data_IF_841309091864
#
_entry.id   IF_841309091864
#
_cell.length_a   1.000
_cell.length_b   1.000
_cell.length_c   1.000
_cell.angle_alpha   90.00
_cell.angle_beta   90.00
_cell.angle_gamma   90.00
#
_symmetry.space_group_name_H-M   'P 1'
#
loop_
_entity.id
_entity.type
_entity.pdbx_description
1 polymer ?
#
# COMPACT_ATOMS: atom_id res chain seq x y z
N UNK A 1 -19.97 14.86 -22.94
CA UNK A 1 -19.30 14.48 -22.21
C UNK A 1 -18.17 16.14 -22.08
N UNK A 2 -17.83 16.90 -20.94
CA UNK A 2 -17.08 18.17 -20.91
C UNK A 2 -16.24 17.93 -20.00
N UNK A 3 -15.03 18.62 -19.91
CA UNK A 3 -13.82 18.48 -18.74
C UNK A 3 -14.21 18.42 -17.55
N UNK A 4 -15.51 19.40 -17.08
CA UNK A 4 -16.01 19.04 -15.99
C UNK A 4 -16.72 17.58 -15.32
N UNK A 5 -17.27 16.85 -16.46
CA UNK A 5 -17.58 15.34 -16.61
C UNK A 5 -16.36 14.59 -16.02
N UNK A 6 -15.08 14.64 -16.52
CA UNK A 6 -14.27 13.76 -16.76
C UNK A 6 -13.40 13.80 -15.01
N UNK A 7 -13.30 15.36 -14.63
CA UNK A 7 -12.72 15.51 -13.46
C UNK A 7 -13.45 14.68 -12.24
N UNK A 8 -14.90 14.87 -12.75
CA UNK A 8 -15.37 14.30 -11.38
C UNK A 8 -15.48 12.34 -11.37
N UNK A 9 -15.79 12.44 -12.39
CA UNK A 9 -14.81 10.92 -12.49
C UNK A 9 -13.37 10.37 -11.66
N UNK A 10 -12.43 11.34 -11.95
CA UNK A 10 -10.67 11.71 -11.52
C UNK A 10 -11.48 11.41 -9.88
N UNK A 11 -12.23 12.72 -10.08
CA UNK A 11 -12.26 13.18 -8.12
C UNK A 11 -13.22 11.25 -7.52
N UNK A 12 -13.89 11.05 -8.21
CA UNK A 12 -14.33 9.94 -7.74
C UNK A 12 -13.33 8.67 -7.60
N UNK A 13 -12.53 8.51 -8.41
CA UNK A 13 -11.20 7.18 -8.55
C UNK A 13 -10.84 7.75 -7.69
N UNK A 14 -10.15 9.18 -6.93
CA UNK A 14 -9.19 9.21 -6.39
C UNK A 14 -9.50 8.85 -4.47
N UNK A 15 -10.96 9.21 -4.30
CA UNK A 15 -12.19 9.01 -3.39
C UNK A 15 -11.95 7.85 -2.99
N UNK A 16 -11.80 6.51 -3.76
CA UNK A 16 -11.60 5.25 -3.83
C UNK A 16 -10.35 4.66 -3.94
N UNK A 17 -9.15 5.08 -4.34
CA UNK A 17 -7.93 5.10 -4.05
C UNK A 17 -7.54 5.41 -2.73
N UNK A 18 -7.97 6.33 -2.03
CA UNK A 18 -7.85 6.82 -0.48
C UNK A 18 -8.70 5.90 0.08
N UNK A 19 -9.69 5.38 0.22
CA UNK A 19 -10.12 4.26 0.96
C UNK A 19 -9.68 2.70 1.22
N UNK A 20 -8.84 2.23 -1.02
CA UNK A 20 -8.36 1.41 -0.79
C UNK A 20 -6.87 1.36 0.08
N UNK A 21 -6.33 2.25 0.32
CA UNK A 21 -5.06 2.71 1.07
C UNK A 21 -5.32 2.86 2.37
N UNK A 22 -6.29 3.30 2.96
CA UNK A 22 -6.96 2.64 4.65
C UNK A 22 -7.33 1.59 4.50
N UNK A 23 -7.74 0.79 3.86
CA UNK A 23 -7.94 -0.11 4.19
C UNK A 23 -6.83 -1.57 4.12
N UNK A 24 -5.87 -1.04 2.98
CA UNK A 24 -4.50 -1.59 3.00
C UNK A 24 -3.90 -1.51 4.61
N UNK A 25 -3.74 -0.46 4.92
CA UNK A 25 -3.61 -0.16 5.97
C UNK A 25 -4.02 -1.07 7.68
N UNK A 26 -5.50 -0.76 7.48
CA UNK A 26 -6.31 -1.87 8.47
C UNK A 26 -5.32 -3.32 8.35
N UNK A 27 -5.19 -3.72 7.27
CA UNK A 27 -4.76 -4.87 6.98
C UNK A 27 -3.27 -5.18 7.29
N UNK A 28 -2.19 -4.14 7.29
CA UNK A 28 -1.32 -4.20 7.60
C UNK A 28 -0.86 -4.28 9.53
N UNK A 29 -1.94 -3.34 10.33
CA UNK A 29 -1.81 -3.50 11.80
C UNK A 29 -2.47 -5.23 11.68
N UNK A 30 -3.50 -5.72 11.05
CA UNK A 30 -3.73 -7.00 11.46
C UNK A 30 -2.53 -8.08 11.66
N UNK A 31 -1.78 -8.04 10.24
CA UNK A 31 -0.48 -8.65 10.20
C UNK A 31 0.90 -8.55 11.08
N UNK A 32 0.62 -7.06 11.72
CA UNK A 32 1.95 -6.71 13.08
C UNK A 32 1.44 -7.45 13.86
N UNK A 33 -0.22 -7.96 14.34
CA UNK A 33 -0.67 -8.42 15.85
C UNK A 33 -0.39 -9.78 15.16
N UNK A 34 -0.91 -10.60 14.22
CA UNK A 34 0.04 -12.11 13.39
C UNK A 34 1.55 -12.18 13.82
N UNK A 35 2.26 -11.13 13.05
CA UNK A 35 3.87 -11.27 13.43
C UNK A 35 4.36 -11.09 15.19
N UNK A 36 3.84 -10.60 15.64
CA UNK A 36 3.62 -9.98 17.24
C UNK A 36 3.92 -11.55 17.72
N UNK A 37 2.36 -12.33 17.59
CA UNK A 37 2.37 -13.28 18.16
C UNK A 37 2.91 -14.58 17.78
N UNK A 38 3.95 -14.53 16.60
CA UNK A 38 4.40 -15.66 15.96
C UNK A 38 6.36 -15.54 16.23
N UNK A 39 6.60 -14.12 16.74
CA UNK A 39 7.90 -13.87 16.59
C UNK A 39 8.39 -13.51 15.13
N UNK A 40 7.68 -12.94 14.57
CA UNK A 40 7.94 -12.55 12.85
C UNK A 40 8.33 -11.32 13.00
N UNK A 41 9.76 -11.39 11.76
CA UNK A 41 9.92 -9.25 11.91
C UNK A 41 8.95 -8.66 11.45
N UNK A 42 8.88 -7.67 11.68
CA UNK A 42 8.31 -6.54 10.58
C UNK A 42 8.63 -6.68 9.22
N UNK A 43 10.36 -6.25 9.45
CA UNK A 43 10.33 -5.98 7.78
C UNK A 43 10.55 -7.56 7.21
N UNK A 44 10.32 -7.60 6.19
CA UNK A 44 10.23 -9.19 5.33
C UNK A 44 10.27 -8.51 3.94
N UNK A 45 11.88 -8.95 3.96
CA UNK A 45 12.80 -8.49 2.39
C UNK A 45 11.79 -9.24 1.18
N UNK A 46 11.68 -10.70 1.42
CA UNK A 46 11.01 -11.77 0.29
C UNK A 46 9.31 -11.29 0.08
N UNK A 47 9.07 -11.08 1.11
CA UNK A 47 7.29 -10.71 0.68
C UNK A 47 6.85 -9.13 0.02
N UNK A 48 8.09 -7.73 0.39
CA UNK A 48 8.95 -6.74 -0.36
C UNK A 48 8.34 -7.28 -1.82
N UNK A 49 9.68 -7.98 -2.19
CA UNK A 49 10.39 -8.26 -3.44
C UNK A 49 9.28 -9.24 -4.21
N UNK A 50 8.12 -10.00 -3.64
CA UNK A 50 7.13 -10.60 -4.21
C UNK A 50 5.67 -9.25 -4.48
N UNK A 51 5.76 -8.61 -3.53
CA UNK A 51 4.99 -7.62 -3.80
C UNK A 51 5.12 -6.43 -5.23
N UNK A 52 6.29 -5.94 -5.25
CA UNK A 52 6.89 -5.21 -6.36
C UNK A 52 7.20 -6.17 -7.68
N UNK A 53 7.04 -7.37 -7.62
CA UNK A 53 7.02 -7.81 -8.85
C UNK A 53 5.92 -8.30 -9.51
N UNK A 54 4.49 -8.41 -8.38
CA UNK A 54 3.55 -8.53 -8.46
C UNK A 54 2.91 -7.20 -9.18
N UNK A 55 3.00 -6.19 -8.93
CA UNK A 55 2.87 -4.98 -8.98
C UNK A 55 2.80 -4.92 -10.38
N UNK A 56 4.45 -5.01 -10.39
CA UNK A 56 5.50 -4.75 -11.75
C UNK A 56 4.50 -5.11 -13.26
N UNK A 57 4.10 -6.77 -13.13
CA UNK A 57 3.24 -7.09 -14.13
C UNK A 57 1.89 -6.88 -14.09
N UNK A 58 1.10 -6.86 -12.80
CA UNK A 58 0.07 -5.94 -12.76
C UNK A 58 0.14 -4.50 -14.10
N UNK A 59 0.74 -4.02 -13.70
CA UNK A 59 1.16 -2.21 -14.58
C UNK A 59 1.51 -2.30 -16.04
N UNK A 60 2.09 -3.59 -16.22
CA UNK A 60 2.66 -4.06 -17.90
C UNK A 60 1.53 -4.47 -18.50
N UNK A 61 0.72 -5.33 -17.47
CA UNK A 61 -0.69 -5.45 -18.01
C UNK A 61 -1.52 -4.58 -18.27
N UNK A 62 -1.76 -4.29 -17.42
CA UNK A 62 -2.62 -2.75 -17.50
C UNK A 62 -2.24 -1.33 -18.52
N UNK A 63 -1.04 -1.68 -19.02
CA UNK A 63 -0.38 -0.52 -20.03
C UNK A 63 -0.16 0.41 -19.23
N UNK A 64 0.62 0.65 -18.02
CA UNK A 64 0.80 1.76 -17.72
C UNK A 64 2.37 1.51 -17.53
N UNK A 65 2.90 2.79 -17.14
CA UNK A 65 4.30 2.40 -16.43
C UNK A 65 4.47 1.81 -15.20
N UNK A 66 5.24 0.65 -15.74
CA UNK A 66 5.72 -0.22 -14.26
C UNK A 66 6.56 0.73 -12.94
N UNK A 67 7.42 1.43 -13.64
CA UNK A 67 8.47 1.95 -12.79
C UNK A 67 7.52 3.20 -11.50
N UNK A 68 6.09 3.54 -12.46
CA UNK A 68 5.90 5.05 -11.97
C UNK A 68 4.78 3.75 -10.46
N UNK A 69 4.01 2.59 -10.59
CA UNK A 69 3.09 2.66 -9.84
C UNK A 69 4.36 1.54 -8.61
N UNK A 70 5.37 1.00 -9.27
CA UNK A 70 6.14 0.43 -8.45
C UNK A 70 6.64 1.47 -7.23
N UNK A 71 7.04 3.01 -7.99
CA UNK A 71 7.23 3.79 -6.60
C UNK A 71 6.16 4.47 -5.75
N UNK A 72 4.86 4.26 -6.01
CA UNK A 72 3.64 4.35 -5.15
C UNK A 72 3.84 3.32 -4.81
N UNK A 73 3.80 2.44 -4.90
CA UNK A 73 3.64 0.90 -3.55
C UNK A 73 5.51 0.95 -3.00
N UNK A 74 6.28 1.41 -3.16
CA UNK A 74 7.40 1.78 -2.08
C UNK A 74 6.79 2.57 -0.93
N UNK A 75 5.76 3.76 -1.62
CA UNK A 75 5.40 4.54 0.03
C UNK A 75 4.56 3.74 0.56
N UNK A 76 3.25 3.01 -0.46
CA UNK A 76 2.79 1.69 0.45
C UNK A 76 3.30 0.86 1.62
N UNK A 77 3.97 0.25 1.02
CA UNK A 77 4.87 -0.50 2.12
C UNK A 77 5.67 0.07 2.82
N UNK A 78 6.43 1.50 2.79
CA UNK A 78 6.21 1.81 4.05
C UNK A 78 5.42 2.39 5.05
N UNK A 79 4.59 2.85 4.96
CA UNK A 79 3.19 3.14 5.64
C UNK A 79 2.92 2.18 6.29
N UNK A 80 3.12 0.87 5.80
CA UNK A 80 2.67 -0.46 6.33
C UNK A 80 3.21 -0.69 6.89
N UNK A 81 4.84 -0.62 6.64
CA UNK A 81 5.92 -1.22 8.03
C UNK A 81 5.59 -0.07 9.55
N UNK A 82 5.89 1.09 9.03
CA UNK A 82 4.97 2.14 10.16
C UNK A 82 3.96 1.71 11.19
N UNK A 83 2.81 1.70 10.37
CA UNK A 83 1.75 0.93 11.03
C UNK A 83 2.03 -0.34 12.04
N UNK A 84 2.57 -1.26 11.14
CA UNK A 84 3.27 -2.15 11.91
C UNK A 84 3.76 -2.13 13.57
N UNK A 85 5.37 -1.29 13.39
CA UNK A 85 5.72 -1.11 14.15
C UNK A 85 4.84 -0.07 15.51
N UNK A 86 4.01 0.92 14.95
CA UNK A 86 2.86 1.79 15.72
C UNK A 86 2.03 -0.08 16.70
N UNK A 87 1.68 -0.60 16.50
CA UNK A 87 0.92 -1.39 16.71
C UNK A 87 1.84 -2.55 17.35
N UNK A 88 2.83 -3.18 17.86
CA UNK A 88 3.97 -3.29 18.49
C UNK A 88 4.91 -2.30 19.60
N UNK A 89 3.75 -1.21 19.70
CA UNK A 89 4.61 -0.04 21.06
C UNK A 89 5.39 0.55 20.66
N UNK A 90 6.58 0.14 19.72
CA UNK A 90 7.77 1.31 18.98
C UNK A 90 7.26 2.83 17.87
N UNK A 91 6.01 3.19 18.18
CA UNK A 91 5.92 4.22 17.29
C UNK A 91 6.08 5.39 17.81
N UNK A 92 6.35 6.21 17.36
CA UNK A 92 6.86 7.74 17.47
C UNK A 92 5.95 8.17 16.23
N UNK A 93 5.00 8.41 17.09
CA UNK A 93 4.22 9.85 16.13
C UNK A 93 4.20 10.27 17.13
N UNK A 94 3.34 11.85 16.29
CA UNK A 94 3.21 12.71 17.60
C UNK A 94 1.82 12.76 17.85
#
# INVERSE_FOLDING_TARGET
MRIEDVRKEIDEVDREIVKLIARRQELAGKIARLKFTGGLPIHDTERTKAVMDGIFNNAVEAKIDPVAVQNIFTILIAMSEERQRECQGDGNLP
#
